data_IF_438648744692
#
_entry.id   IF_438648744692
#
_cell.length_a   1.000
_cell.length_b   1.000
_cell.length_c   1.000
_cell.angle_alpha   90.00
_cell.angle_beta   90.00
_cell.angle_gamma   90.00
#
_symmetry.space_group_name_H-M   'P 1'
#
loop_
_entity.id
_entity.type
_entity.pdbx_description
1 polymer ?
#
# COMPACT_ATOMS: atom_id res chain seq x y z
N UNK A 1 -22.56 -15.39 -14.51
CA UNK A 1 -20.98 -15.50 -14.08
C UNK A 1 -20.34 -14.36 -13.34
N UNK A 2 -19.74 -14.38 -12.29
CA UNK A 2 -18.84 -13.65 -11.58
C UNK A 2 -19.18 -12.11 -11.51
N UNK A 3 -20.52 -11.16 -10.73
CA UNK A 3 -19.95 -10.27 -9.99
C UNK A 3 -18.99 -9.94 -9.26
N UNK A 4 -17.64 -9.17 -9.44
CA UNK A 4 -16.77 -8.89 -8.25
C UNK A 4 -16.06 -7.84 -9.07
N UNK A 5 -16.89 -6.59 -9.33
CA UNK A 5 -16.07 -5.53 -9.52
C UNK A 5 -16.57 -4.56 -8.54
N UNK A 6 -16.34 -4.62 -7.05
CA UNK A 6 -16.14 -3.90 -6.25
C UNK A 6 -15.53 -3.52 -5.02
N UNK A 7 -15.16 -2.38 -5.35
CA UNK A 7 -14.45 -1.73 -4.26
C UNK A 7 -12.47 -1.52 -5.17
N UNK A 8 -12.61 -0.92 -6.79
CA UNK A 8 -11.46 -0.54 -6.64
C UNK A 8 -11.14 0.78 -6.22
N UNK A 9 -10.71 1.55 -5.13
CA UNK A 9 -10.54 2.87 -4.41
C UNK A 9 -9.29 3.34 -4.61
N UNK A 10 -9.57 4.51 -5.21
CA UNK A 10 -8.35 5.63 -5.60
C UNK A 10 -8.60 6.62 -4.68
N UNK A 11 -9.10 6.33 -3.11
CA UNK A 11 -9.03 7.20 -2.21
C UNK A 11 -7.87 7.48 -1.69
N UNK A 12 -6.83 8.07 -1.54
CA UNK A 12 -6.10 8.52 -0.13
C UNK A 12 -6.41 8.78 0.93
N UNK A 13 -7.65 9.11 1.57
CA UNK A 13 -8.72 9.23 2.80
C UNK A 13 -8.93 7.72 3.31
N UNK A 14 -8.60 6.53 2.42
CA UNK A 14 -8.56 5.27 2.97
C UNK A 14 -7.45 4.45 3.73
N UNK A 15 -6.52 4.99 3.44
CA UNK A 15 -4.96 4.94 4.18
C UNK A 15 -5.17 4.49 5.35
N UNK A 16 -5.71 3.92 6.35
CA UNK A 16 -5.34 4.26 7.31
C UNK A 16 -4.25 3.00 8.19
N UNK A 17 -3.57 3.33 9.53
CA UNK A 17 -2.60 2.98 10.12
C UNK A 17 -2.97 1.72 10.38
N UNK A 18 -2.42 0.42 10.34
CA UNK A 18 -2.95 -0.92 10.81
C UNK A 18 -3.87 -1.96 9.64
N UNK A 19 -4.21 -1.26 8.22
CA UNK A 19 -4.52 -2.07 7.41
C UNK A 19 -3.46 -2.23 6.33
N UNK A 20 -3.88 -3.49 5.39
CA UNK A 20 -3.15 -4.01 4.29
C UNK A 20 -4.14 -3.49 2.86
N UNK A 21 -3.17 -3.90 1.75
CA UNK A 21 -3.95 -2.94 0.56
C UNK A 21 -2.93 -4.21 -0.47
N UNK A 22 -3.62 -4.42 -1.18
CA UNK A 22 -3.11 -5.42 -2.16
C UNK A 22 -2.97 -4.21 -3.73
N UNK A 23 -2.04 -3.69 -4.69
CA UNK A 23 -1.73 -2.75 -5.73
C UNK A 23 -3.20 -3.65 -6.64
N UNK A 24 -3.67 -3.15 -7.39
CA UNK A 24 -4.25 -3.35 -8.35
C UNK A 24 -3.74 -2.94 -10.06
N UNK A 25 -3.27 -2.28 -9.85
CA UNK A 25 -2.62 -0.67 -10.46
C UNK A 25 -1.87 0.43 -10.14
N UNK A 26 -1.08 0.92 -10.84
CA UNK A 26 -0.43 2.25 -11.02
C UNK A 26 -0.72 2.69 -12.16
N UNK A 27 -1.01 3.87 -12.07
CA UNK A 27 -1.02 5.26 -13.04
C UNK A 27 0.23 5.99 -13.62
N UNK A 28 0.63 5.16 -14.40
CA UNK A 28 1.80 5.38 -15.17
C UNK A 28 2.25 6.61 -15.99
N UNK A 29 1.13 7.06 -16.06
CA UNK A 29 0.65 8.44 -17.16
C UNK A 29 1.30 9.78 -16.31
N UNK A 30 1.48 9.48 -14.81
CA UNK A 30 1.91 10.68 -14.02
C UNK A 30 3.47 10.48 -14.01
N UNK A 31 4.08 11.24 -13.31
CA UNK A 31 5.27 11.21 -12.42
C UNK A 31 4.80 10.57 -10.92
N UNK A 32 4.55 10.64 -10.45
CA UNK A 32 4.09 9.95 -9.46
C UNK A 32 3.78 8.42 -9.52
N UNK A 33 3.46 7.51 -10.61
CA UNK A 33 3.27 6.42 -10.77
C UNK A 33 4.51 5.86 -11.26
N UNK A 34 5.46 6.43 -12.39
CA UNK A 34 6.75 6.53 -12.55
C UNK A 34 7.59 5.73 -11.21
N UNK A 35 7.45 7.24 -10.58
CA UNK A 35 8.58 6.88 -9.48
C UNK A 35 8.15 5.79 -8.34
N UNK A 36 6.70 5.28 -8.40
CA UNK A 36 6.23 4.44 -7.33
C UNK A 36 7.21 2.74 -8.33
N UNK A 37 6.93 2.93 -9.59
CA UNK A 37 7.30 1.44 -10.05
C UNK A 37 9.13 1.10 -10.20
N UNK A 38 9.61 2.44 -10.21
CA UNK A 38 10.83 2.65 -9.72
C UNK A 38 11.08 2.41 -8.25
N UNK A 39 10.48 2.73 -7.31
CA UNK A 39 10.99 2.01 -6.12
C UNK A 39 10.24 0.37 -5.82
N UNK A 40 10.31 0.04 -6.50
CA UNK A 40 9.47 -1.85 -6.60
C UNK A 40 7.90 -1.50 -6.26
N UNK A 41 7.18 -0.33 -6.35
CA UNK A 41 5.58 -0.59 -6.26
C UNK A 41 4.78 -1.27 -7.25
N UNK A 42 4.62 -2.33 -7.55
CA UNK A 42 4.22 -2.87 -9.00
C UNK A 42 2.89 -3.38 -8.84
N UNK A 43 1.68 -3.28 -9.88
CA UNK A 43 1.19 -4.17 -9.39
C UNK A 43 0.90 -5.65 -9.03
N UNK A 44 -0.09 -6.03 -7.92
CA UNK A 44 0.29 -7.07 -7.02
C UNK A 44 0.55 -6.88 -5.75
N UNK A 45 1.45 -5.88 -5.50
CA UNK A 45 2.18 -5.56 -4.73
C UNK A 45 1.34 -5.52 -3.29
N UNK A 46 1.83 -6.18 -2.15
CA UNK A 46 1.15 -5.96 -0.61
C UNK A 46 1.76 -4.75 -0.17
N UNK A 47 0.90 -4.31 0.05
CA UNK A 47 1.43 -2.85 0.97
C UNK A 47 0.21 -2.64 2.54
N UNK A 48 1.52 -2.33 3.55
CA UNK A 48 0.83 -2.55 4.53
C UNK A 48 1.53 -0.71 5.35
N UNK A 49 0.10 -0.03 5.50
CA UNK A 49 -0.22 1.56 6.42
C UNK A 49 0.24 1.03 8.00
N UNK A 50 1.95 1.24 8.20
CA UNK A 50 2.43 1.20 9.50
C UNK A 50 2.09 2.41 10.63
N UNK A 51 2.54 3.31 10.31
CA UNK A 51 1.61 5.00 10.93
C UNK A 51 1.68 5.77 9.67
N UNK A 52 0.93 7.23 10.06
CA UNK A 52 1.11 8.34 9.63
C UNK A 52 2.12 9.24 9.94
N UNK A 53 2.32 10.26 9.49
CA UNK A 53 3.40 11.10 10.22
C UNK A 53 2.39 12.21 11.08
N UNK A 54 3.03 12.92 12.13
CA UNK A 54 2.36 13.39 13.07
C UNK A 54 1.49 14.59 12.78
N UNK A 55 1.36 14.95 11.32
CA UNK A 55 0.85 16.16 10.68
C UNK A 55 -0.27 15.30 10.00
N UNK A 56 -0.14 13.86 10.03
CA UNK A 56 -0.83 13.49 8.81
C UNK A 56 -0.01 12.29 7.56
N UNK A 57 0.60 13.41 7.02
CA UNK A 57 1.38 13.17 5.73
C UNK A 57 2.68 13.44 5.87
N UNK A 58 3.87 12.71 5.13
CA UNK A 58 3.82 11.72 4.84
C UNK A 58 3.35 10.35 5.45
N UNK A 59 2.65 9.49 4.55
CA UNK A 59 2.07 8.06 5.40
C UNK A 59 3.25 6.78 5.12
N UNK A 60 3.62 6.46 6.08
CA UNK A 60 4.82 5.54 6.30
C UNK A 60 4.05 3.94 5.66
N UNK A 61 4.18 3.46 4.97
CA UNK A 61 3.87 2.30 4.46
C UNK A 61 4.74 1.00 4.01
N UNK A 62 4.91 -0.38 4.63
CA UNK A 62 5.66 -0.95 4.14
C UNK A 62 5.35 -1.88 3.32
N UNK A 63 6.31 -2.29 2.31
CA UNK A 63 5.88 -3.22 1.17
C UNK A 63 7.02 -4.11 1.58
N UNK A 64 6.75 -5.55 1.50
CA UNK A 64 7.47 -6.93 1.77
C UNK A 64 8.45 -6.29 3.14
N UNK A 65 9.83 -6.47 2.98
CA UNK A 65 10.83 -6.28 3.84
C UNK A 65 11.06 -4.66 4.46
N UNK A 66 10.68 -3.80 3.58
CA UNK A 66 10.85 -2.77 3.66
C UNK A 66 10.11 -1.61 3.93
N UNK A 67 10.46 -0.07 4.34
CA UNK A 67 9.64 1.05 4.31
C UNK A 67 9.95 2.07 3.90
N UNK A 68 8.61 2.52 2.74
CA UNK A 68 8.53 3.97 2.25
C UNK A 68 7.73 4.87 2.89
N UNK A 69 8.22 6.11 2.57
CA UNK A 69 7.07 7.22 3.24
C UNK A 69 6.28 7.78 2.10
N UNK A 70 5.49 7.53 1.54
CA UNK A 70 4.52 7.56 0.59
C UNK A 70 3.63 8.74 0.92
N UNK A 71 3.75 10.06 0.33
CA UNK A 71 3.17 10.86 0.35
C UNK A 71 1.59 10.70 -0.83
N UNK A 72 0.46 12.28 0.24
CA UNK A 72 -0.60 11.87 -0.57
C UNK A 72 -1.39 11.80 -2.13
N UNK A 73 -0.16 12.23 -2.85
CA UNK A 73 -0.17 12.25 -4.17
C UNK A 73 0.04 11.04 -4.94
N UNK A 74 1.17 10.22 -3.95
CA UNK A 74 1.85 9.02 -4.65
C UNK A 74 0.56 7.89 -4.82
N UNK A 75 0.34 8.32 -2.99
CA UNK A 75 -0.68 7.07 -2.90
C UNK A 75 -2.20 7.32 -3.68
N UNK A 76 -2.12 8.61 -4.47
CA UNK A 76 -3.44 8.72 -5.67
C UNK A 76 -3.16 8.20 -6.69
N UNK A 77 -2.01 7.65 -7.10
CA UNK A 77 -2.01 6.87 -8.29
C UNK A 77 -1.58 5.43 -8.14
N UNK A 78 -2.12 5.01 -7.04
CA UNK A 78 -2.30 3.90 -7.10
C UNK A 78 -3.65 3.26 -6.61
N UNK A 79 -4.15 2.23 -7.41
CA UNK A 79 -5.61 1.06 -7.49
C UNK A 79 -4.98 0.29 -6.79
N UNK A 80 -5.79 0.48 -5.37
CA UNK A 80 -6.06 -0.58 -4.39
C UNK A 80 -7.00 -1.44 -4.03
N UNK A 81 -7.13 -2.54 -3.25
CA UNK A 81 -7.81 -3.67 -3.03
C UNK A 81 -7.32 -3.75 -1.30
N UNK A 82 -8.75 -3.31 -0.49
CA UNK A 82 -8.47 -4.01 1.19
C UNK A 82 -8.00 -5.66 1.19
N UNK A 83 -6.95 -5.82 1.44
CA UNK A 83 -6.77 -7.08 2.15
C UNK A 83 -7.68 -7.33 3.62
N UNK A 84 -8.47 -7.41 3.50
CA UNK A 84 -9.18 -7.76 4.89
C UNK A 84 -8.70 -8.34 5.59
N UNK A 85 -8.53 -8.19 6.95
CA UNK A 85 -7.75 -8.97 8.20
C UNK A 85 -6.09 -8.90 7.78
N UNK A 86 -5.42 -7.90 8.03
CA UNK A 86 -4.33 -8.60 8.40
C UNK A 86 -3.65 -8.47 9.65
N UNK A 87 -4.12 -9.53 10.39
CA UNK A 87 -3.50 -9.26 12.00
C UNK A 87 -1.76 -9.29 12.01
N UNK A 88 -0.68 -8.72 12.19
CA UNK A 88 0.09 -8.75 12.45
C UNK A 88 0.74 -9.61 13.17
N UNK A 89 0.60 -10.74 12.44
CA UNK A 89 1.93 -12.39 12.98
C UNK A 89 2.56 -11.77 12.28
N UNK A 90 3.46 -10.75 12.41
CA UNK A 90 4.97 -10.77 11.72
C UNK A 90 5.99 -12.02 12.67
N UNK A 91 5.60 -13.53 11.12
CA UNK A 91 6.33 -14.38 11.73
C UNK A 91 7.35 -14.64 12.22
N UNK A 92 7.33 -15.27 13.62
CA UNK A 92 8.46 -15.69 13.75
C UNK A 92 10.02 -16.28 12.91
N UNK A 93 10.80 -15.40 12.84
CA UNK A 93 12.21 -16.07 11.81
C UNK A 93 13.13 -15.26 12.41
N UNK A 94 12.92 -14.96 14.02
CA UNK A 94 14.41 -14.87 14.23
C UNK A 94 14.97 -15.83 15.48
N UNK A 95 15.71 -16.28 15.71
CA UNK A 95 15.77 -17.60 16.77
C UNK A 95 15.81 -18.84 16.33
N UNK A 96 16.51 -19.38 15.33
CA UNK A 96 17.02 -20.90 15.28
C UNK A 96 18.23 -20.76 14.90
N UNK A 97 19.02 -20.52 15.74
CA UNK A 97 20.56 -20.81 15.79
C UNK A 97 20.74 -21.28 16.87
#
# INVERSE_FOLDING_TARGET
MRRNAEKIKKSANLFKPGHAFIVKAVDYNNEAGKQLIDMGITPDTLIYIDRAAPLGEPLVVKVGDYKVALRSKDLSALEVECADEVKPNMTKLAEAV
#
